data_IF_883910304469
#
_entry.id   IF_883910304469
#
_cell.length_a   1.000
_cell.length_b   1.000
_cell.length_c   1.000
_cell.angle_alpha   90.00
_cell.angle_beta   90.00
_cell.angle_gamma   90.00
#
_symmetry.space_group_name_H-M   'P 1'
#
loop_
_entity.id
_entity.type
_entity.pdbx_description
1 polymer ?
#
# COMPACT_ATOMS: atom_id res chain seq x y z
N UNK A 1 10.55 -20.79 12.90
CA UNK A 1 10.33 -20.22 11.49
C UNK A 1 10.41 -18.68 12.37
N UNK A 2 10.84 -18.04 10.97
CA UNK A 2 11.38 -16.96 10.89
C UNK A 2 10.25 -15.86 10.96
N UNK A 3 10.32 -14.28 11.23
CA UNK A 3 9.25 -13.57 11.46
C UNK A 3 8.86 -13.47 10.38
N UNK A 4 9.70 -13.23 9.11
CA UNK A 4 9.31 -12.80 7.87
C UNK A 4 8.54 -13.81 7.23
N UNK A 5 8.44 -15.16 7.37
CA UNK A 5 7.73 -16.13 7.34
C UNK A 5 6.37 -16.12 8.08
N UNK A 6 6.19 -15.59 9.28
CA UNK A 6 4.79 -15.72 10.20
C UNK A 6 3.95 -14.14 9.12
N UNK A 7 5.06 -13.57 9.17
CA UNK A 7 4.19 -11.94 8.37
C UNK A 7 3.75 -12.01 7.06
N UNK A 8 4.15 -12.89 6.38
CA UNK A 8 3.61 -13.74 4.92
C UNK A 8 2.35 -14.60 4.95
N UNK A 9 2.78 -15.46 5.78
CA UNK A 9 1.77 -16.51 6.58
C UNK A 9 0.13 -16.07 6.25
N UNK A 10 0.70 -14.90 7.19
CA UNK A 10 -0.86 -14.33 7.73
C UNK A 10 -1.07 -13.51 6.80
N UNK A 11 -0.10 -12.23 5.60
CA UNK A 11 -0.87 -12.30 4.69
C UNK A 11 -1.53 -12.87 3.73
N UNK A 12 -1.30 -13.60 3.30
CA UNK A 12 -1.47 -15.26 2.52
C UNK A 12 -2.90 -15.48 2.83
N UNK A 13 -3.17 -15.82 4.26
CA UNK A 13 -4.27 -16.73 5.04
C UNK A 13 -5.65 -15.21 4.91
N UNK A 14 -5.24 -14.02 5.07
CA UNK A 14 -6.11 -13.18 4.91
C UNK A 14 -6.88 -12.80 3.23
N UNK A 15 -5.94 -12.82 1.96
CA UNK A 15 -6.32 -13.02 0.91
C UNK A 15 -6.77 -14.59 0.75
N UNK A 16 -6.85 -15.38 0.96
CA UNK A 16 -7.17 -16.44 1.32
C UNK A 16 -8.76 -16.39 1.23
N UNK A 17 -8.67 -16.04 2.83
CA UNK A 17 -10.26 -15.82 3.61
C UNK A 17 -11.19 -14.93 2.83
N UNK A 18 -10.52 -13.82 2.09
CA UNK A 18 -11.30 -13.12 1.30
C UNK A 18 -11.80 -13.36 -0.22
N UNK A 19 -10.92 -14.53 -0.34
CA UNK A 19 -10.88 -15.02 -2.24
C UNK A 19 -10.14 -13.63 -2.81
N UNK A 20 -9.37 -12.69 -2.50
CA UNK A 20 -8.83 -11.74 -3.14
C UNK A 20 -7.74 -12.05 -4.28
N UNK A 21 -7.66 -11.97 -5.23
CA UNK A 21 -6.54 -12.20 -6.40
C UNK A 21 -4.90 -12.00 -5.99
N UNK A 22 -4.93 -10.93 -5.15
CA UNK A 22 -3.40 -10.89 -4.95
C UNK A 22 -2.80 -11.41 -3.89
N UNK A 23 -1.29 -11.63 -3.51
CA UNK A 23 -0.67 -12.62 -2.82
C UNK A 23 -1.33 -11.90 -1.39
N UNK A 24 -1.36 -11.25 -0.96
CA UNK A 24 -1.70 -11.39 0.89
C UNK A 24 -1.99 -9.37 1.03
N UNK A 25 -2.46 -9.32 2.31
CA UNK A 25 -2.96 -7.96 2.88
C UNK A 25 -2.01 -7.89 4.26
N UNK A 26 -1.76 -6.61 4.48
CA UNK A 26 -0.93 -6.69 5.87
C UNK A 26 -0.93 -5.32 6.44
N UNK A 27 -1.33 -5.16 7.74
CA UNK A 27 -1.63 -3.85 8.59
C UNK A 27 -0.73 -3.38 8.51
N UNK A 28 -0.54 -1.52 8.71
CA UNK A 28 0.33 -1.14 8.69
C UNK A 28 1.27 -1.24 9.33
N UNK A 29 1.38 -1.47 10.38
CA UNK A 29 2.76 -1.84 11.15
C UNK A 29 3.78 -3.57 10.78
N UNK A 30 2.77 -4.16 10.02
CA UNK A 30 2.89 -5.31 9.72
C UNK A 30 3.56 -5.27 8.64
N UNK A 31 3.63 -4.33 7.72
CA UNK A 31 3.95 -3.76 6.51
C UNK A 31 5.07 -2.90 6.54
N UNK A 32 5.48 -2.25 7.55
CA UNK A 32 6.69 -1.87 8.33
C UNK A 32 7.45 -2.30 8.50
N UNK A 33 7.08 -3.33 9.24
CA UNK A 33 8.42 -4.54 10.12
C UNK A 33 8.81 -5.37 8.53
N UNK A 34 7.90 -5.73 8.20
CA UNK A 34 8.30 -6.65 6.79
C UNK A 34 9.13 -5.68 6.18
N UNK A 35 9.12 -4.25 5.69
CA UNK A 35 10.15 -3.18 4.87
C UNK A 35 11.28 -3.36 5.91
N UNK A 36 11.28 -3.40 7.29
CA UNK A 36 12.98 -3.71 7.88
C UNK A 36 13.51 -4.71 7.71
N UNK A 37 12.25 -5.91 7.69
CA UNK A 37 13.27 -7.34 7.31
C UNK A 37 13.51 -7.77 6.42
N UNK A 38 13.00 -7.40 4.96
CA UNK A 38 13.46 -7.85 4.43
C UNK A 38 14.13 -6.76 3.12
N UNK A 39 15.19 -7.12 3.06
CA UNK A 39 15.92 -5.70 2.06
C UNK A 39 15.26 -6.17 0.74
N UNK A 40 15.39 -5.07 -0.58
CA UNK A 40 14.28 -5.10 -1.61
C UNK A 40 12.65 -5.06 -1.63
N UNK A 41 12.32 -5.12 -0.46
CA UNK A 41 10.83 -4.90 -0.40
C UNK A 41 10.38 -3.77 -0.72
N UNK A 42 9.46 -2.94 -1.65
CA UNK A 42 8.97 -1.90 -2.33
C UNK A 42 7.92 -1.72 -1.62
N UNK A 43 7.88 -0.26 -0.76
CA UNK A 43 6.38 0.16 -0.41
C UNK A 43 6.01 1.54 -1.07
N UNK A 44 4.59 1.22 -2.12
CA UNK A 44 4.67 1.91 -3.25
C UNK A 44 3.17 2.38 -2.85
N UNK A 45 3.52 3.89 -2.96
CA UNK A 45 2.79 4.69 -2.80
C UNK A 45 1.53 5.37 -3.99
N UNK A 46 0.22 4.71 -3.97
CA UNK A 46 -0.31 5.21 -5.12
C UNK A 46 -1.45 6.12 -5.25
N UNK A 47 -1.27 6.92 -4.11
CA UNK A 47 -2.06 8.07 -4.23
C UNK A 47 -1.66 9.24 -4.79
N UNK A 48 -2.72 10.36 -5.18
CA UNK A 48 -2.13 11.18 -6.24
C UNK A 48 -1.21 12.48 -5.64
N UNK A 49 -0.86 13.07 -6.36
CA UNK A 49 0.82 14.16 -6.07
C UNK A 49 0.00 14.90 -4.89
N UNK A 50 -1.02 15.80 -5.60
CA UNK A 50 -1.74 16.29 -4.71
C UNK A 50 -2.13 15.65 -2.92
N UNK A 51 -2.23 14.73 -2.88
CA UNK A 51 -2.40 13.99 -1.52
C UNK A 51 -1.08 13.88 -0.85
N UNK A 52 -0.12 13.30 -1.42
CA UNK A 52 1.50 13.91 -1.21
C UNK A 52 1.53 15.27 -0.61
N UNK A 53 1.08 15.96 -0.87
CA UNK A 53 1.73 17.28 -0.61
C UNK A 53 0.86 17.83 0.28
N UNK A 54 -0.78 17.35 0.90
CA UNK A 54 -1.68 18.03 1.45
C UNK A 54 -1.18 17.02 2.63
N UNK A 55 -1.07 15.89 2.41
CA UNK A 55 -1.52 14.82 4.00
C UNK A 55 0.22 14.59 4.66
N UNK A 56 1.39 14.71 3.48
CA UNK A 56 2.80 14.30 3.87
C UNK A 56 2.77 12.60 2.74
N UNK A 57 4.10 11.96 3.23
CA UNK A 57 4.65 11.11 2.78
C UNK A 57 5.46 10.22 3.51
N UNK A 58 5.70 8.85 3.08
CA UNK A 58 6.02 7.58 4.11
C UNK A 58 7.95 8.06 3.71
N UNK A 59 8.30 7.84 4.01
CA UNK A 59 9.82 7.93 3.71
C UNK A 59 10.39 6.81 3.36
N UNK A 60 10.95 6.58 2.07
CA UNK A 60 11.41 5.45 1.50
C UNK A 60 9.96 5.05 0.09
N UNK A 61 9.39 5.25 1.02
CA UNK A 61 8.21 4.90 -0.50
C UNK A 61 8.80 5.32 -1.60
N UNK A 62 8.31 4.52 -2.42
CA UNK A 62 7.97 4.62 -4.09
C UNK A 62 6.82 5.44 -4.56
N UNK A 63 6.66 6.14 -5.04
CA UNK A 63 5.07 7.05 -5.73
C UNK A 63 4.95 6.57 -6.90
N UNK A 64 4.32 6.00 -6.81
CA UNK A 64 3.30 5.88 -8.25
C UNK A 64 1.56 5.78 -8.77
N UNK A 65 1.10 7.15 -9.18
CA UNK A 65 -0.34 7.38 -9.19
C UNK A 65 -0.78 5.95 -9.50
N UNK A 66 -1.80 6.02 -8.80
CA UNK A 66 -2.79 4.62 -9.59
C UNK A 66 -4.21 5.81 -10.44
N UNK A 67 -4.47 6.60 -9.81
CA UNK A 67 -5.49 7.65 -10.05
C UNK A 67 -4.76 9.21 -10.21
N UNK A 68 -4.59 10.81 -10.90
CA UNK A 68 -4.38 11.33 -10.69
C UNK A 68 -5.65 12.23 -10.07
N UNK A 69 -5.34 13.32 -9.48
CA UNK A 69 -6.10 14.95 -8.83
C UNK A 69 -6.05 15.48 -9.63
N UNK A 70 -6.99 16.60 -10.30
CA UNK A 70 -8.36 16.46 -10.08
C UNK A 70 -8.95 15.64 -10.99
N UNK A 71 -10.40 15.01 -10.67
CA UNK A 71 -10.57 14.19 -11.33
C UNK A 71 -10.50 12.46 -11.20
N UNK A 72 -9.88 12.41 -10.18
CA UNK A 72 -9.59 10.81 -10.41
C UNK A 72 -9.10 10.10 -11.59
N UNK A 73 -8.57 10.35 -12.64
CA UNK A 73 -8.04 9.63 -13.72
C UNK A 73 -7.36 8.64 -13.71
N UNK A 74 -7.71 7.18 -14.21
CA UNK A 74 -6.39 6.52 -13.99
C UNK A 74 -5.23 6.27 -14.96
N UNK A 75 -4.44 6.30 -13.97
CA UNK A 75 -3.04 6.41 -14.80
C UNK A 75 -2.67 5.01 -15.59
N UNK A 76 -3.02 5.74 -16.89
CA UNK A 76 -2.77 4.63 -17.98
C UNK A 76 -1.15 4.26 -17.97
N UNK A 77 -0.09 4.76 -17.38
CA UNK A 77 0.94 3.95 -17.56
C UNK A 77 1.53 3.01 -15.85
N UNK A 78 0.51 3.22 -15.37
CA UNK A 78 0.82 2.59 -14.09
C UNK A 78 1.97 1.25 -14.34
N UNK A 79 1.80 0.80 -14.74
CA UNK A 79 2.30 -0.77 -14.61
C UNK A 79 3.67 -0.48 -15.36
N UNK A 80 3.66 0.33 -16.71
CA UNK A 80 5.11 0.82 -16.88
C UNK A 80 6.01 1.10 -15.81
N UNK A 81 5.36 2.11 -15.69
CA UNK A 81 6.30 2.91 -14.32
C UNK A 81 6.38 1.94 -13.15
N UNK A 82 6.24 1.09 -12.89
CA UNK A 82 6.26 0.04 -11.57
C UNK A 82 7.28 -0.50 -12.35
N UNK A 83 6.89 -1.07 -13.25
CA UNK A 83 8.16 -2.53 -13.97
C UNK A 83 9.59 -1.43 -13.77
N UNK A 84 9.79 -0.33 -13.99
CA UNK A 84 10.32 0.61 -14.41
C UNK A 84 11.31 0.44 -13.46
N UNK A 85 10.48 1.14 -12.29
CA UNK A 85 10.45 1.60 -10.84
C UNK A 85 11.05 0.38 -9.74
N UNK A 86 11.05 -1.23 -10.13
CA UNK A 86 10.80 -1.95 -8.99
C UNK A 86 11.51 -3.44 -10.11
N UNK A 87 12.22 -4.22 -9.30
CA UNK A 87 12.93 -5.37 -9.25
C UNK A 87 11.51 -6.29 -9.58
N UNK A 88 11.49 -7.37 -10.20
CA UNK A 88 10.54 -8.23 -10.87
C UNK A 88 10.41 -9.15 -9.43
N UNK A 89 11.16 -9.27 -9.40
CA UNK A 89 11.26 -10.33 -7.74
C UNK A 89 11.13 -9.73 -6.52
N UNK A 90 10.75 -8.16 -6.56
CA UNK A 90 10.85 -7.73 -5.14
C UNK A 90 9.12 -7.95 -4.64
N UNK A 91 9.34 -7.67 -3.34
CA UNK A 91 7.97 -7.90 -2.85
C UNK A 91 6.96 -6.35 -2.92
N UNK A 92 5.93 -6.14 -3.64
CA UNK A 92 5.63 -5.29 -3.85
C UNK A 92 4.18 -5.02 -2.46
N UNK A 93 4.38 -4.15 -1.69
CA UNK A 93 3.47 -3.28 -0.71
C UNK A 93 2.55 -1.93 -1.14
N UNK A 94 1.44 -2.22 -1.63
CA UNK A 94 0.49 -1.15 -2.34
C UNK A 94 -0.40 -0.38 -1.21
N UNK A 95 0.13 0.94 -0.88
CA UNK A 95 -0.54 1.85 0.32
C UNK A 95 -1.07 2.90 -0.46
N UNK A 96 -2.79 3.55 -0.12
CA UNK A 96 -3.50 4.54 -0.47
C UNK A 96 -3.73 5.27 0.75
N UNK A 97 -5.01 5.87 0.84
CA UNK A 97 -5.25 6.63 1.66
C UNK A 97 -6.01 5.81 2.91
N UNK A 98 -7.08 4.91 2.37
CA UNK A 98 -7.54 3.55 3.13
C UNK A 98 -7.45 2.21 2.76
N UNK A 99 -7.38 2.14 1.59
CA UNK A 99 -7.03 0.91 1.24
C UNK A 99 -8.02 0.29 -0.46
N UNK A 100 -8.81 2.00 -0.95
CA UNK A 100 -9.12 0.89 -1.92
C UNK A 100 -8.71 0.85 -3.51
N UNK A 101 -7.88 1.70 -3.59
CA UNK A 101 -7.01 2.10 -4.67
C UNK A 101 -6.12 1.41 -4.70
N UNK A 102 -5.34 0.97 -3.45
CA UNK A 102 -4.19 -0.08 -3.50
C UNK A 102 -4.82 -1.36 -3.72
N UNK A 103 -5.84 -1.38 -3.34
CA UNK A 103 -6.22 -2.88 -3.38
C UNK A 103 -5.94 -3.20 -5.29
N UNK A 104 -7.24 -1.87 -5.41
CA UNK A 104 -7.07 -2.45 -7.23
C UNK A 104 -5.90 -2.26 -8.03
N UNK A 105 -4.68 -1.68 -7.42
CA UNK A 105 -3.79 -1.60 -7.73
C UNK A 105 -2.99 -3.34 -7.75
N UNK A 106 -2.87 -3.25 -6.78
CA UNK A 106 -2.42 -4.76 -6.19
C UNK A 106 -3.03 -6.03 -7.31
N UNK A 107 -4.68 -6.33 -7.38
CA UNK A 107 -5.08 -6.88 -8.03
C UNK A 107 -4.73 -6.42 -9.63
N UNK A 108 -4.25 -5.43 -10.00
CA UNK A 108 -3.95 -5.07 -11.87
C UNK A 108 -2.61 -5.36 -11.85
N UNK A 109 -1.69 -5.86 -10.86
CA UNK A 109 0.00 -6.21 -11.08
C UNK A 109 -0.51 -7.85 -10.84
N UNK A 110 -1.17 -7.97 -10.23
CA UNK A 110 -1.04 -9.69 -9.98
C UNK A 110 -1.85 -10.03 -11.43
N UNK A 111 -2.38 -9.26 -12.25
CA UNK A 111 -3.37 -9.56 -13.40
C UNK A 111 -2.66 -9.53 -14.58
N UNK A 112 -1.77 -8.93 -14.35
CA UNK A 112 -0.18 -8.17 -14.95
C UNK A 112 0.71 -9.71 -15.23
N UNK A 113 0.72 -10.64 -14.18
CA UNK A 113 1.87 -11.83 -13.87
C UNK A 113 2.63 -11.80 -12.55
N UNK A 114 2.67 -10.47 -11.75
CA UNK A 114 3.41 -10.20 -10.50
C UNK A 114 2.86 -10.89 -9.67
N UNK A 115 3.01 -11.56 -8.86
CA UNK A 115 3.31 -13.07 -8.03
C UNK A 115 3.13 -12.72 -6.32
N UNK A 116 4.04 -11.12 -6.21
CA UNK A 116 4.08 -10.80 -4.64
C UNK A 116 3.75 -9.18 -4.66
N UNK A 117 2.37 -9.48 -4.89
CA UNK A 117 1.72 -8.01 -4.61
C UNK A 117 0.68 -8.07 -3.69
N UNK A 118 0.76 -7.27 -2.66
CA UNK A 118 -0.04 -7.12 -1.55
C UNK A 118 -0.53 -6.03 -1.04
N UNK A 119 -1.72 -5.57 0.07
CA UNK A 119 -2.54 -4.37 -0.04
C UNK A 119 -2.21 -4.59 1.53
N UNK A 120 -1.97 -3.39 1.41
CA UNK A 120 -1.12 -2.84 3.16
C UNK A 120 -2.55 -1.91 3.23
N UNK A 121 -3.44 -2.76 4.51
CA UNK A 121 -4.81 -2.48 5.14
C UNK A 121 -5.01 -1.21 5.70
N UNK A 122 -6.18 -0.01 6.15
CA UNK A 122 -6.22 1.33 6.66
C UNK A 122 -5.47 2.10 5.72
N UNK A 123 -4.39 2.23 5.06
CA UNK A 123 -3.81 2.81 4.37
C UNK A 123 -3.15 3.98 4.72
N UNK A 124 -2.97 4.94 4.66
CA UNK A 124 -1.46 6.25 5.28
C UNK A 124 -2.68 6.65 6.10
N UNK A 125 -4.26 7.39 6.13
CA UNK A 125 -4.83 8.05 6.79
C UNK A 125 -6.04 7.21 7.56
N UNK A 126 -6.61 5.81 7.21
CA UNK A 126 -7.02 4.95 7.38
C UNK A 126 -8.58 5.51 7.14
N UNK A 127 -9.43 4.72 8.09
CA UNK A 127 -11.21 4.95 7.65
C UNK A 127 -11.75 6.60 8.49
N UNK A 128 -12.48 6.66 7.37
CA UNK A 128 -13.06 8.22 7.97
C UNK A 128 -14.29 7.65 9.22
N UNK A 129 -14.00 8.46 10.39
CA UNK A 129 -14.61 8.24 11.78
C UNK A 129 -16.10 9.06 11.13
N UNK A 130 -17.13 8.34 11.41
CA UNK A 130 -18.83 9.41 10.86
C UNK A 130 -18.82 9.67 11.91
N UNK A 131 -18.53 9.70 13.22
CA UNK A 131 -19.20 10.72 13.78
C UNK A 131 -18.35 12.06 13.99
N UNK A 132 -16.98 11.99 14.22
CA UNK A 132 -16.33 13.56 13.86
C UNK A 132 -16.18 13.96 12.21
N UNK A 133 -16.38 12.85 11.26
CA UNK A 133 -15.92 13.61 9.69
C UNK A 133 -14.63 13.79 9.23
N UNK A 134 -14.01 13.24 10.77
CA UNK A 134 -12.43 13.21 10.38
C UNK A 134 -11.80 11.66 10.26
N UNK A 135 -10.36 11.66 9.04
CA UNK A 135 -9.28 10.23 9.39
C UNK A 135 -8.81 10.59 10.35
N UNK A 136 -7.39 9.54 10.74
CA UNK A 136 -6.48 9.73 11.47
C UNK A 136 -7.07 9.22 12.87
N UNK A 137 -8.35 9.20 12.86
CA UNK A 137 -8.59 8.99 14.66
C UNK A 137 -9.15 7.21 14.69
N UNK A 138 -9.08 6.38 13.81
CA UNK A 138 -9.51 4.93 13.99
C UNK A 138 -8.38 4.20 13.66
N UNK A 139 -7.84 4.17 13.12
CA UNK A 139 -6.78 3.15 12.05
C UNK A 139 -5.75 3.97 11.09
N UNK A 140 -5.01 3.31 10.54
CA UNK A 140 -3.98 3.68 9.52
C UNK A 140 -2.58 3.91 9.73
N UNK A 141 -1.80 4.18 8.97
CA UNK A 141 -0.59 4.48 9.25
C UNK A 141 0.14 5.35 10.12
N UNK A 142 -0.77 6.64 9.92
CA UNK A 142 -0.39 7.80 10.91
C UNK A 142 -0.87 7.74 12.21
N UNK A 143 -2.40 6.81 12.04
CA UNK A 143 -2.92 6.40 13.58
C UNK A 143 -2.41 5.45 14.50
N UNK A 144 -1.35 4.56 14.00
CA UNK A 144 -0.51 3.68 14.73
C UNK A 144 1.23 4.38 15.03
N UNK A 145 1.04 5.44 14.76
CA UNK A 145 2.94 6.25 15.10
C UNK A 145 3.98 5.79 14.03
N UNK A 146 3.16 5.24 13.28
CA UNK A 146 4.45 4.71 12.30
C UNK A 146 5.11 6.26 11.13
N UNK A 147 6.76 5.96 11.31
CA UNK A 147 6.92 7.28 10.27
C UNK A 147 6.56 7.97 8.96
N UNK A 148 6.04 9.19 9.08
CA UNK A 148 5.71 10.09 7.83
C UNK A 148 6.29 11.02 8.33
N UNK A 149 6.70 12.04 7.00
CA UNK A 149 7.06 13.59 6.75
C UNK A 149 5.92 14.45 6.41
N UNK A 150 6.28 15.67 6.43
CA UNK A 150 5.09 16.70 5.72
C UNK A 150 6.05 17.98 5.46
N UNK A 151 6.02 18.39 3.87
CA UNK A 151 7.34 19.69 4.07
C UNK A 151 6.21 21.12 4.33
#
# INVERSE_FOLDING_TARGET
MGRITELLDTAHSRSKAHSWSFAGALLPHEARELLQLTPGTCLIDVRSRAELELSGVIPDALHVEWQSWPGWVLNPNFLAQLAQATDPESLLLFICRSGPRSYRAAAACTAAGRGNCYNVLEGFEGDLNKATGHRNELNGWKYRGLPWTQS
#
